data_IF_078148029380
#
_entry.id   IF_078148029380
#
_cell.length_a   1.000
_cell.length_b   1.000
_cell.length_c   1.000
_cell.angle_alpha   90.00
_cell.angle_beta   90.00
_cell.angle_gamma   90.00
#
_symmetry.space_group_name_H-M   'P 1'
#
loop_
_entity.id
_entity.type
_entity.pdbx_description
1 polymer ?
#
# COMPACT_ATOMS: atom_id res chain seq x y z
N UNK A 1 44.30 -15.03 4.86
CA UNK A 1 44.51 -15.07 6.46
C UNK A 1 43.17 -15.33 7.02
N UNK A 2 42.84 -15.84 7.99
CA UNK A 2 41.76 -16.14 8.35
C UNK A 2 41.91 -14.93 10.02
N UNK A 3 41.01 -14.06 9.64
CA UNK A 3 40.52 -12.82 10.42
C UNK A 3 39.83 -13.54 11.61
N UNK A 4 40.45 -14.77 12.53
CA UNK A 4 40.19 -15.46 13.48
C UNK A 4 40.01 -14.10 14.67
N UNK A 5 39.41 -12.66 14.46
CA UNK A 5 38.55 -11.70 15.17
C UNK A 5 37.83 -12.30 16.33
N UNK A 6 37.96 -13.12 17.35
CA UNK A 6 37.40 -12.84 18.57
C UNK A 6 36.53 -11.91 19.31
N UNK A 7 36.69 -10.75 18.16
CA UNK A 7 35.78 -9.58 17.98
C UNK A 7 34.23 -9.86 17.47
N UNK A 8 33.09 -9.84 18.68
CA UNK A 8 32.16 -10.48 17.78
C UNK A 8 31.07 -9.48 16.97
N UNK A 9 31.93 -8.03 16.73
CA UNK A 9 31.47 -7.41 15.92
C UNK A 9 32.02 -7.13 14.61
N UNK A 10 33.29 -8.04 14.38
CA UNK A 10 34.20 -7.70 13.80
C UNK A 10 34.00 -9.10 12.35
N UNK A 11 32.55 -10.33 13.22
CA UNK A 11 32.39 -11.65 12.28
C UNK A 11 31.73 -11.14 10.90
N UNK A 12 32.06 -11.49 10.58
CA UNK A 12 30.84 -11.66 9.24
C UNK A 12 29.32 -12.45 9.39
N UNK A 13 28.93 -13.00 10.45
CA UNK A 13 28.23 -13.77 11.13
C UNK A 13 27.17 -12.97 11.97
N UNK A 14 27.90 -11.32 12.47
CA UNK A 14 27.09 -10.53 13.40
C UNK A 14 26.74 -9.60 11.77
N UNK A 15 27.49 -9.31 10.86
CA UNK A 15 26.90 -8.49 9.52
C UNK A 15 25.99 -9.29 9.58
N UNK A 16 26.43 -10.09 9.03
CA UNK A 16 25.12 -11.04 8.29
C UNK A 16 23.93 -11.43 9.32
N UNK A 17 23.50 -11.21 10.48
CA UNK A 17 22.61 -11.23 11.76
C UNK A 17 22.08 -9.88 11.69
N UNK A 18 22.87 -8.97 11.01
CA UNK A 18 22.33 -7.62 11.69
C UNK A 18 21.41 -6.92 9.89
N UNK A 19 22.10 -7.75 9.11
CA UNK A 19 21.81 -7.84 7.61
C UNK A 19 20.28 -8.74 7.71
N UNK A 20 19.98 -9.03 8.76
CA UNK A 20 18.31 -9.81 8.59
C UNK A 20 17.80 -9.55 7.58
N UNK A 21 17.55 -10.57 6.60
CA UNK A 21 17.29 -10.77 5.22
C UNK A 21 15.73 -10.54 5.38
N UNK A 22 15.46 -8.86 5.52
CA UNK A 22 14.38 -8.66 5.28
C UNK A 22 13.46 -8.34 3.92
N UNK A 23 13.73 -9.98 3.39
CA UNK A 23 13.06 -10.82 2.62
C UNK A 23 11.74 -10.49 3.16
N UNK A 24 10.75 -10.13 2.71
CA UNK A 24 9.14 -9.96 2.69
C UNK A 24 8.68 -11.29 2.44
N UNK A 25 8.79 -12.20 3.25
CA UNK A 25 7.66 -13.44 3.39
C UNK A 25 6.51 -13.41 1.99
N UNK A 26 6.55 -14.05 1.28
CA UNK A 26 5.29 -14.74 0.60
C UNK A 26 4.38 -14.27 1.20
N UNK A 27 4.11 -15.07 2.62
CA UNK A 27 2.84 -15.06 3.70
C UNK A 27 2.73 -13.79 3.89
N UNK A 28 3.94 -13.22 4.42
CA UNK A 28 3.50 -11.68 5.00
C UNK A 28 2.70 -10.47 4.11
N UNK A 29 3.52 -10.73 2.88
CA UNK A 29 3.08 -9.94 1.84
C UNK A 29 1.64 -10.05 0.91
N UNK A 30 1.01 -11.00 1.33
CA UNK A 30 0.07 -11.98 0.39
C UNK A 30 -0.99 -11.60 2.21
N UNK A 31 -0.77 -11.76 2.93
CA UNK A 31 -1.17 -11.23 4.29
C UNK A 31 -1.61 -9.61 4.03
N UNK A 32 -0.82 -8.60 3.85
CA UNK A 32 -0.99 -7.35 3.71
C UNK A 32 -2.04 -6.61 2.42
N UNK A 33 -1.77 -7.50 1.13
CA UNK A 33 -2.28 -7.50 -0.17
C UNK A 33 -4.27 -7.71 0.36
N UNK A 34 -4.22 -9.14 0.61
CA UNK A 34 -5.77 -9.39 1.59
C UNK A 34 -6.08 -8.61 2.25
N UNK A 35 -5.62 -7.65 3.31
CA UNK A 35 -6.15 -6.85 3.88
C UNK A 35 -6.21 -5.49 3.12
N UNK A 36 -5.62 -5.10 2.47
CA UNK A 36 -5.65 -3.60 1.46
C UNK A 36 -6.84 -3.97 0.71
N UNK A 37 -6.98 -5.23 -0.11
CA UNK A 37 -8.05 -5.89 -0.98
C UNK A 37 -9.84 -5.56 -0.14
N UNK A 38 -9.42 -6.60 0.85
CA UNK A 38 -10.65 -6.60 1.56
C UNK A 38 -11.39 -5.08 1.60
N UNK A 39 -10.35 -4.24 2.38
CA UNK A 39 -10.56 -2.78 2.97
C UNK A 39 -11.61 -2.11 1.27
N UNK A 40 -10.52 -2.42 0.39
CA UNK A 40 -11.26 -1.79 -0.88
C UNK A 40 -12.50 -2.13 -1.33
N UNK A 41 -12.51 -3.54 -0.93
CA UNK A 41 -14.18 -4.53 -1.63
C UNK A 41 -14.94 -3.56 -0.60
N UNK A 42 -14.90 -3.54 0.64
CA UNK A 42 -15.66 -2.58 1.66
C UNK A 42 -16.04 -1.34 1.42
N UNK A 43 -14.86 -0.93 1.34
CA UNK A 43 -15.06 1.02 0.63
C UNK A 43 -16.16 1.21 -0.68
N UNK A 44 -15.39 -0.09 -1.52
CA UNK A 44 -16.09 0.50 -2.98
C UNK A 44 -17.80 0.03 -2.88
N UNK A 45 -17.98 -1.16 -1.58
CA UNK A 45 -19.62 -1.41 -1.51
C UNK A 45 -20.34 -0.57 -0.96
N UNK A 46 -19.75 0.12 0.13
CA UNK A 46 -20.56 1.15 0.80
C UNK A 46 -20.79 2.53 -0.24
N UNK A 47 -19.52 2.56 -0.89
CA UNK A 47 -19.63 3.87 -2.28
C UNK A 47 -21.12 3.67 -2.71
N UNK A 48 -21.30 2.15 -3.32
CA UNK A 48 -21.98 2.05 -4.19
C UNK A 48 -23.57 1.96 -3.66
N UNK A 49 -23.81 1.82 -2.08
CA UNK A 49 -24.92 1.87 -1.70
C UNK A 49 -25.57 3.23 -1.45
N UNK A 50 -24.49 3.91 -1.10
CA UNK A 50 -24.50 5.67 -0.85
C UNK A 50 -25.40 6.09 -2.33
N UNK A 51 -24.37 5.66 -3.75
CA UNK A 51 -24.53 6.34 -4.90
C UNK A 51 -26.74 5.87 -5.13
N UNK A 52 -26.28 4.51 -5.22
CA UNK A 52 -28.08 4.37 -5.35
C UNK A 52 -29.21 5.02 -4.39
N UNK A 53 -28.72 5.57 -3.12
CA UNK A 53 -30.07 6.04 -1.93
C UNK A 53 -29.68 7.84 -2.82
N UNK A 54 -28.38 7.74 -3.78
CA UNK A 54 -28.29 9.61 -4.06
C UNK A 54 -29.01 9.38 -5.72
N UNK A 55 -29.55 8.25 -6.28
CA UNK A 55 -30.09 8.34 -7.18
C UNK A 55 -31.53 8.15 -7.11
N UNK A 56 -32.22 7.19 -5.82
CA UNK A 56 -33.26 7.43 -5.66
C UNK A 56 -33.91 8.67 -5.37
N UNK A 57 -33.31 9.62 -4.48
CA UNK A 57 -33.55 11.18 -4.39
C UNK A 57 -32.91 12.69 -5.69
N UNK A 58 -33.26 11.79 -6.73
CA UNK A 58 -32.39 12.58 -8.07
C UNK A 58 -31.59 13.73 -7.77
N UNK A 59 -30.46 13.27 -7.12
CA UNK A 59 -29.37 13.87 -6.79
C UNK A 59 -28.30 13.06 -7.48
N UNK A 60 -28.14 11.23 -8.02
CA UNK A 60 -27.32 10.55 -8.52
C UNK A 60 -26.30 11.15 -9.35
N UNK A 61 -26.93 12.24 -10.13
CA UNK A 61 -25.26 12.31 -10.85
C UNK A 61 -24.57 13.30 -10.15
N UNK A 62 -24.82 14.63 -9.43
CA UNK A 62 -23.85 14.72 -8.72
C UNK A 62 -22.94 14.15 -7.68
N UNK A 63 -23.32 12.66 -6.59
CA UNK A 63 -22.84 12.06 -5.97
C UNK A 63 -21.82 10.91 -7.02
N UNK A 64 -22.52 10.38 -8.35
CA UNK A 64 -21.10 10.05 -9.07
C UNK A 64 -20.62 10.66 -9.71
N UNK A 65 -20.27 11.73 -10.27
CA UNK A 65 -19.47 12.87 -10.43
C UNK A 65 -18.28 13.44 -9.18
N UNK A 66 -19.26 13.36 -8.25
CA UNK A 66 -18.06 13.71 -6.65
C UNK A 66 -17.38 12.43 -6.61
N UNK A 67 -17.35 11.19 -6.45
CA UNK A 67 -16.78 10.16 -5.91
C UNK A 67 -15.82 10.27 -7.51
N UNK A 68 -16.46 9.90 -8.96
CA UNK A 68 -15.07 9.62 -9.96
C UNK A 68 -14.78 11.40 -9.77
N UNK A 69 -14.41 12.34 -9.08
CA UNK A 69 -13.94 13.38 -9.25
C UNK A 69 -12.71 13.25 -8.35
N UNK A 70 -13.22 12.93 -7.17
CA UNK A 70 -12.35 12.79 -5.90
C UNK A 70 -11.40 11.43 -6.16
N UNK A 71 -11.94 10.86 -6.64
CA UNK A 71 -11.11 9.80 -6.54
C UNK A 71 -9.69 9.49 -7.64
N UNK A 72 -10.30 10.56 -9.05
CA UNK A 72 -9.70 11.20 -9.99
C UNK A 72 -8.04 11.93 -9.47
N UNK A 73 -8.88 12.66 -8.60
CA UNK A 73 -7.85 13.95 -7.90
C UNK A 73 -6.93 12.96 -6.98
N UNK A 74 -7.43 12.30 -6.00
CA UNK A 74 -6.57 11.66 -5.22
C UNK A 74 -5.80 10.53 -5.88
N UNK A 75 -5.82 9.98 -6.83
CA UNK A 75 -5.16 8.86 -7.63
C UNK A 75 -4.21 9.40 -8.42
N UNK A 76 -4.40 10.88 -9.17
CA UNK A 76 -3.28 11.60 -10.05
C UNK A 76 -2.14 12.13 -9.23
N UNK A 77 -2.68 12.74 -7.39
CA UNK A 77 -1.42 13.21 -6.56
C UNK A 77 -0.90 12.15 -6.22
N UNK A 78 -1.05 11.13 -5.31
CA UNK A 78 -0.26 10.04 -5.85
C UNK A 78 0.58 9.03 -6.93
N UNK A 79 0.41 9.43 -8.00
CA UNK A 79 0.49 9.24 -9.10
C UNK A 79 2.12 9.97 -9.42
N UNK A 80 1.71 11.41 -8.81
CA UNK A 80 2.52 12.59 -9.11
C UNK A 80 3.55 12.50 -8.03
N UNK A 81 3.13 11.85 -6.71
CA UNK A 81 3.89 11.75 -5.57
C UNK A 81 5.19 10.62 -5.97
N UNK A 82 4.03 9.44 -6.01
CA UNK A 82 5.01 7.97 -6.34
C UNK A 82 5.86 8.57 -8.10
N UNK A 83 5.64 9.58 -8.75
CA UNK A 83 6.80 10.12 -10.01
C UNK A 83 7.98 10.19 -9.56
N UNK A 84 7.70 11.57 -8.54
CA UNK A 84 8.48 12.35 -7.80
C UNK A 84 9.93 11.53 -7.10
N UNK A 85 9.06 10.41 -6.18
CA UNK A 85 9.38 9.74 -5.27
C UNK A 85 10.21 8.58 -4.70
N UNK A 86 9.72 8.08 -6.21
CA UNK A 86 10.54 6.60 -7.30
C UNK A 86 12.05 7.16 -7.16
N UNK A 87 12.86 6.29 -6.58
CA UNK A 87 14.47 6.41 -7.06
C UNK A 87 14.59 6.26 -8.05
N UNK A 88 14.71 6.55 -9.76
CA UNK A 88 15.85 5.65 -10.84
C UNK A 88 17.24 5.40 -10.06
#
# INVERSE_FOLDING_TARGET
>A
MEIRSSNPVLSSKFWSNLTGTDRMTVEGSMKKIGYLLSLTVVSALVSAVLCMNAINNGNGGLYVSAFMGIGFLGGFIIALVVFITRPT
#
